data_IF_637265394974
#
_entry.id   IF_637265394974
#
_cell.length_a   1.000
_cell.length_b   1.000
_cell.length_c   1.000
_cell.angle_alpha   90.00
_cell.angle_beta   90.00
_cell.angle_gamma   90.00
#
_symmetry.space_group_name_H-M   'P 1'
#
loop_
_entity.id
_entity.type
_entity.pdbx_description
1 polymer ?
#
# COMPACT_ATOMS: atom_id res chain seq x y z
N UNK A 1 54.27 13.86 1.36
CA UNK A 1 53.35 14.26 1.30
C UNK A 1 52.10 13.81 -0.54
N UNK A 2 51.14 13.00 -0.15
CA UNK A 2 50.35 12.86 -1.48
C UNK A 2 48.82 12.51 -0.33
N UNK A 3 48.17 13.97 -1.20
CA UNK A 3 46.76 13.35 -0.54
C UNK A 3 46.27 12.51 -1.93
N UNK A 4 45.59 11.22 -1.77
CA UNK A 4 45.26 10.51 -2.73
C UNK A 4 43.33 11.04 -2.13
N UNK A 5 43.22 11.70 -3.15
CA UNK A 5 41.66 12.50 -2.93
C UNK A 5 40.49 10.57 -3.27
N UNK A 6 40.64 10.41 -2.60
CA UNK A 6 39.02 8.88 -2.29
C UNK A 6 38.02 9.77 -2.82
N UNK A 7 37.75 9.51 -3.81
CA UNK A 7 36.55 9.92 -4.52
C UNK A 7 35.33 8.64 -3.96
N UNK A 8 34.49 9.72 -3.02
CA UNK A 8 33.44 8.41 -2.91
C UNK A 8 32.34 8.80 -4.03
N UNK A 9 32.39 7.25 -4.69
CA UNK A 9 31.09 6.91 -5.76
C UNK A 9 30.22 6.63 -4.74
N UNK A 10 29.42 7.47 -4.67
CA UNK A 10 28.08 7.90 -4.33
C UNK A 10 27.25 7.12 -4.99
N UNK A 11 27.12 5.88 -4.73
CA UNK A 11 26.50 4.59 -4.76
C UNK A 11 25.25 5.01 -5.14
N UNK A 12 24.66 5.65 -6.00
CA UNK A 12 23.00 5.92 -6.42
C UNK A 12 22.37 4.45 -6.28
N UNK A 13 22.00 4.21 -4.86
CA UNK A 13 21.49 3.13 -4.36
C UNK A 13 20.31 3.57 -5.13
N UNK A 14 19.70 2.66 -6.24
CA UNK A 14 18.81 2.23 -6.74
C UNK A 14 17.51 1.77 -5.80
N UNK A 15 17.08 2.14 -5.33
CA UNK A 15 15.58 2.12 -4.04
C UNK A 15 15.16 0.95 -4.66
N UNK A 16 15.16 -0.20 -3.80
CA UNK A 16 14.60 -1.46 -4.37
C UNK A 16 12.67 -1.33 -4.55
N UNK A 17 12.60 -0.77 -5.13
CA UNK A 17 11.01 -0.73 -5.38
C UNK A 17 10.31 -1.99 -5.57
N UNK A 18 11.19 -2.99 -6.43
CA UNK A 18 10.21 -4.16 -6.38
C UNK A 18 10.24 -5.03 -5.24
N UNK A 19 11.07 -5.20 -4.74
CA UNK A 19 11.07 -6.27 -3.44
C UNK A 19 10.50 -5.87 -1.89
N UNK A 20 10.18 -4.85 -2.10
CA UNK A 20 8.93 -4.27 -0.56
C UNK A 20 7.84 -4.25 -1.41
N UNK A 21 7.58 -4.53 -3.04
CA UNK A 21 6.27 -5.08 -3.60
C UNK A 21 5.26 -6.03 -3.16
N UNK A 22 5.96 -7.09 -3.23
CA UNK A 22 5.44 -8.41 -2.62
C UNK A 22 5.32 -8.43 -0.97
N UNK A 23 6.22 -7.55 -0.41
CA UNK A 23 5.57 -6.95 1.45
C UNK A 23 3.99 -6.63 1.25
N UNK A 24 4.28 -5.61 0.86
CA UNK A 24 3.22 -4.54 0.67
C UNK A 24 1.75 -5.10 0.31
N UNK A 25 1.99 -6.04 -0.78
CA UNK A 25 0.67 -6.65 -1.02
C UNK A 25 -0.05 -7.60 -0.16
N UNK A 26 0.88 -8.48 0.45
CA UNK A 26 0.69 -9.51 1.70
C UNK A 26 0.55 -8.75 2.83
N UNK A 27 0.96 -7.53 3.40
CA UNK A 27 0.29 -6.95 4.48
C UNK A 27 -0.50 -5.79 4.28
N UNK A 28 -1.04 -5.93 2.59
CA UNK A 28 -2.54 -4.98 2.57
C UNK A 28 -3.46 -6.20 2.91
N UNK A 29 -3.31 -7.09 1.90
CA UNK A 29 -4.20 -9.04 2.35
C UNK A 29 -4.48 -8.47 3.75
N UNK A 30 -3.21 -8.79 4.88
CA UNK A 30 -3.74 -8.92 6.31
C UNK A 30 -4.26 -8.16 6.83
N UNK A 31 -3.87 -7.05 6.11
CA UNK A 31 -4.29 -5.89 6.99
C UNK A 31 -6.12 -5.43 6.14
N UNK A 32 -6.45 -6.22 5.36
CA UNK A 32 -8.16 -5.71 5.18
C UNK A 32 -8.38 -7.54 6.06
N UNK A 33 -8.07 -8.41 6.07
CA UNK A 33 -8.25 -9.61 6.84
C UNK A 33 -8.78 -9.34 8.29
N UNK A 34 -7.86 -8.69 8.89
CA UNK A 34 -8.68 -8.30 10.16
C UNK A 34 -10.06 -6.91 10.40
N UNK A 35 -9.95 -6.72 9.08
CA UNK A 35 -11.56 -5.84 9.21
C UNK A 35 -12.67 -6.21 8.40
N UNK A 36 -12.77 -7.43 7.42
CA UNK A 36 -13.35 -7.78 6.49
C UNK A 36 -13.72 -9.12 7.08
N UNK A 37 -14.68 -9.76 6.56
CA UNK A 37 -14.85 -11.25 5.99
C UNK A 37 -14.29 -11.44 4.63
N UNK A 38 -13.19 -12.34 4.73
CA UNK A 38 -12.54 -12.88 3.40
C UNK A 38 -13.37 -13.14 2.26
N UNK A 39 -14.49 -12.97 2.27
CA UNK A 39 -15.35 -12.90 1.13
C UNK A 39 -15.44 -11.94 0.25
N UNK A 40 -15.37 -10.75 0.93
CA UNK A 40 -15.88 -9.25 0.81
C UNK A 40 -13.87 -8.81 0.30
N UNK A 41 -13.33 -9.46 0.36
CA UNK A 41 -11.47 -9.45 -0.02
C UNK A 41 -11.76 -9.22 -1.65
N UNK A 42 -11.12 -8.82 -2.35
CA UNK A 42 -10.76 -9.38 -3.65
C UNK A 42 -9.42 -8.45 -3.83
N UNK A 43 -8.18 -9.34 -4.18
CA UNK A 43 -7.24 -8.39 -5.33
C UNK A 43 -6.81 -9.10 -6.30
N UNK A 44 -6.12 -8.01 -7.19
CA UNK A 44 -5.68 -8.45 -8.37
C UNK A 44 -4.36 -7.58 -8.89
N UNK A 45 -3.44 -8.20 -9.68
CA UNK A 45 -2.71 -7.40 -10.46
C UNK A 45 -2.94 -6.52 -11.89
N UNK A 46 -2.94 -5.48 -12.10
CA UNK A 46 -3.03 -5.08 -13.40
C UNK A 46 -1.46 -4.75 -14.28
N UNK A 47 -0.73 -5.02 -14.50
CA UNK A 47 0.73 -4.80 -14.98
C UNK A 47 1.25 -4.26 -14.04
N UNK A 48 1.13 -2.89 -13.47
CA UNK A 48 1.92 -2.33 -12.50
C UNK A 48 1.38 -2.08 -11.08
N UNK A 49 0.18 -2.21 -11.24
CA UNK A 49 -0.30 -1.69 -9.39
C UNK A 49 -1.04 -3.32 -9.65
N UNK A 50 -0.76 -3.74 -7.96
CA UNK A 50 -1.61 -4.58 -6.84
C UNK A 50 -2.96 -3.76 -6.79
N UNK A 51 -4.23 -3.98 -6.78
CA UNK A 51 -5.43 -3.47 -6.38
C UNK A 51 -5.97 -4.22 -5.54
N UNK A 52 -6.01 -4.09 -4.19
CA UNK A 52 -6.87 -4.68 -2.93
C UNK A 52 -8.37 -3.85 -3.21
N UNK A 53 -9.29 -4.60 -2.79
CA UNK A 53 -10.50 -3.80 -2.58
C UNK A 53 -11.53 -4.98 -1.40
N UNK A 54 -12.29 -3.95 -0.97
CA UNK A 54 -12.69 -4.41 0.51
C UNK A 54 -14.31 -3.62 0.08
N UNK A 55 -15.42 -4.35 -0.38
CA UNK A 55 -16.36 -3.47 -0.85
C UNK A 55 -16.53 -2.33 -1.63
N UNK A 56 -16.32 -0.81 -1.30
CA UNK A 56 -16.09 0.42 -2.04
C UNK A 56 -14.86 0.19 -2.04
N UNK A 57 -13.90 0.26 -1.05
CA UNK A 57 -12.63 0.72 -0.75
C UNK A 57 -11.82 0.28 -1.50
N UNK A 58 -10.73 0.89 -1.63
CA UNK A 58 -9.67 0.15 -2.45
C UNK A 58 -8.13 0.47 -2.36
N UNK A 59 -7.31 -0.31 -2.19
CA UNK A 59 -6.31 0.31 -1.86
C UNK A 59 -5.12 -0.29 -2.80
N UNK A 60 -4.44 1.13 -3.82
CA UNK A 60 -3.68 0.60 -4.84
C UNK A 60 -2.66 0.99 -4.59
N UNK A 61 -1.23 -0.24 -4.65
CA UNK A 61 -0.43 -0.41 -4.93
C UNK A 61 0.76 -0.34 -6.08
N UNK A 62 1.25 1.25 -6.46
CA UNK A 62 1.62 0.86 -7.57
C UNK A 62 3.54 0.21 -6.92
N UNK A 63 3.56 -0.85 -7.91
CA UNK A 63 4.40 -1.80 -7.79
C UNK A 63 5.62 -1.23 -8.44
N UNK A 64 5.88 -0.43 -9.35
CA UNK A 64 7.39 -0.27 -10.09
C UNK A 64 7.30 1.67 -9.53
N UNK A 65 6.74 1.67 -8.59
CA UNK A 65 7.16 3.40 -8.06
C UNK A 65 7.16 3.74 -6.50
N UNK A 66 6.52 2.41 -6.08
CA UNK A 66 6.74 2.41 -4.54
C UNK A 66 5.35 3.52 -3.80
N UNK A 67 4.30 3.77 -4.69
CA UNK A 67 3.50 4.40 -4.31
C UNK A 67 1.81 4.00 -3.72
N UNK A 68 1.16 5.13 -3.48
CA UNK A 68 -0.19 4.04 -2.69
C UNK A 68 -1.12 5.14 -2.80
N UNK A 69 -2.49 4.93 -3.67
CA UNK A 69 -3.56 5.18 -3.34
C UNK A 69 -4.71 4.85 -2.60
N UNK A 70 -5.11 5.30 -1.94
CA UNK A 70 -6.31 5.24 -1.30
C UNK A 70 -7.91 5.56 -2.07
N UNK A 71 -8.62 4.86 -2.14
CA UNK A 71 -9.76 5.13 -2.71
C UNK A 71 -11.38 4.47 -2.19
N UNK A 72 -12.25 5.11 -2.10
CA UNK A 72 -13.56 4.72 -2.22
C UNK A 72 -14.50 4.73 -3.35
N UNK A 73 -15.00 3.73 -4.22
CA UNK A 73 -15.93 3.90 -4.87
C UNK A 73 -15.26 4.34 -6.25
N UNK A 74 -15.08 5.79 -6.89
CA UNK A 74 -14.50 6.07 -7.65
C UNK A 74 -13.70 7.22 -7.45
N UNK A 75 -13.51 7.78 -5.74
CA UNK A 75 -12.81 8.94 -5.55
C UNK A 75 -11.74 8.80 -4.61
N UNK A 76 -10.41 9.08 -5.07
CA UNK A 76 -9.41 9.42 -4.33
C UNK A 76 -9.60 9.61 -3.06
N UNK A 77 -9.34 8.91 -2.06
CA UNK A 77 -9.50 9.87 -0.80
C UNK A 77 -7.62 10.34 -0.33
N UNK A 78 -7.07 9.27 -0.73
CA UNK A 78 -5.51 9.93 -0.93
C UNK A 78 -4.60 9.42 -1.56
N UNK A 79 -3.29 10.23 -2.26
CA UNK A 79 -2.30 9.72 -2.84
C UNK A 79 -1.01 9.52 -1.29
N UNK A 80 -0.02 8.53 -1.94
CA UNK A 80 1.13 8.67 -0.70
C UNK A 80 2.05 8.00 -1.07
N UNK A 81 3.23 8.32 -0.53
CA UNK A 81 4.95 7.95 -1.11
C UNK A 81 5.05 7.11 0.22
N UNK A 82 4.67 6.31 1.09
CA UNK A 82 4.73 6.25 2.21
C UNK A 82 3.79 5.27 2.57
N UNK A 83 4.11 3.64 2.95
CA UNK A 83 3.41 2.60 3.17
C UNK A 83 2.32 2.66 4.36
N UNK A 84 3.46 3.65 5.40
CA UNK A 84 2.14 3.35 6.87
C UNK A 84 1.37 4.50 6.88
N UNK A 85 1.75 5.80 5.90
CA UNK A 85 0.55 6.33 5.91
C UNK A 85 -0.65 6.11 5.06
N UNK A 86 -0.63 5.08 4.06
CA UNK A 86 -1.28 4.60 2.96
C UNK A 86 -2.23 3.83 3.95
N UNK A 87 -1.79 2.63 4.17
CA UNK A 87 -2.03 1.52 5.49
C UNK A 87 -2.70 2.34 6.89
N UNK A 88 -2.40 3.49 7.54
CA UNK A 88 -3.15 3.87 8.33
C UNK A 88 -4.40 4.46 7.77
N UNK A 89 -4.73 5.23 6.57
CA UNK A 89 -5.46 5.93 5.79
C UNK A 89 -6.71 4.62 5.55
N UNK A 90 -6.12 3.59 4.71
CA UNK A 90 -6.84 2.75 4.05
C UNK A 90 -7.45 1.80 5.50
N UNK A 91 -6.87 1.55 6.65
CA UNK A 91 -7.51 1.15 7.99
C UNK A 91 -8.05 1.66 8.30
N UNK A 92 -8.47 3.08 8.77
CA UNK A 92 -9.37 4.07 9.12
C UNK A 92 -10.41 3.98 8.31
N UNK A 93 -10.76 3.99 7.27
CA UNK A 93 -11.80 3.62 6.31
C UNK A 93 -12.32 2.43 6.47
N UNK A 94 -11.58 1.15 6.58
CA UNK A 94 -12.24 -0.04 6.96
C UNK A 94 -12.34 -0.03 8.49
N UNK A 95 -12.16 0.44 9.64
CA UNK A 95 -12.65 0.57 10.83
C UNK A 95 -14.31 1.07 11.04
N UNK A 96 -14.64 2.19 9.74
CA UNK A 96 -15.86 2.67 9.71
C UNK A 96 -16.42 2.42 9.07
N UNK A 97 -16.74 1.03 8.64
CA UNK A 97 -17.49 -0.25 8.59
C UNK A 97 -17.93 -1.10 9.80
N UNK A 98 -16.60 -1.20 10.83
CA UNK A 98 -17.11 -2.31 11.98
C UNK A 98 -17.85 -1.78 12.85
N UNK A 99 -17.88 -0.38 12.97
CA UNK A 99 -19.08 0.50 13.94
C UNK A 99 -20.42 -0.10 13.47
N UNK A 100 -20.51 -0.17 11.98
CA UNK A 100 -21.94 -0.42 11.56
C UNK A 100 -22.83 -1.79 11.57
N UNK A 101 -22.26 -2.21 12.04
CA UNK A 101 -23.20 -3.69 12.56
C UNK A 101 -23.82 -3.42 14.01
N UNK A 102 -25.62 -3.38 13.64
CA UNK A 102 -25.63 -4.03 15.17
C UNK A 102 -25.88 -5.25 15.29
N UNK A 103 -25.86 -5.75 16.94
CA UNK A 103 -26.38 -6.57 16.92
C UNK A 103 -27.40 -6.97 17.21
N UNK A 104 -27.96 -7.76 16.27
CA UNK A 104 -29.43 -8.33 16.40
C UNK A 104 -29.75 -9.60 17.46
#
# INVERSE_FOLDING_TARGET
>A
MSTDKTVEAGESTVRYGAYDGRLRMEQAEALAAEYADPRDIHSWIDGKHFVLTVGERKLVIDLLRGKYDVVIGDKIMGKFTEWNDAAKKFESLLSERSDAIPLE
#
